data_IF_107312946579
#
_entry.id   IF_107312946579
#
_cell.length_a   1.000
_cell.length_b   1.000
_cell.length_c   1.000
_cell.angle_alpha   90.00
_cell.angle_beta   90.00
_cell.angle_gamma   90.00
#
_symmetry.space_group_name_H-M   'P 1'
#
loop_
_entity.id
_entity.type
_entity.pdbx_description
1 polymer ?
#
# COMPACT_ATOMS: atom_id res chain seq x y z
N UNK A 1 43.90 73.49 12.37
CA UNK A 1 43.38 74.54 11.54
C UNK A 1 42.65 73.49 10.45
N UNK A 2 41.37 73.66 10.72
CA UNK A 2 40.23 73.89 9.93
C UNK A 2 40.08 72.80 8.49
N UNK A 3 39.10 72.24 8.75
CA UNK A 3 38.23 71.88 7.03
C UNK A 3 38.64 71.68 5.94
N UNK A 4 38.26 71.37 4.87
CA UNK A 4 37.65 70.88 3.99
C UNK A 4 37.59 69.56 3.44
N UNK A 5 36.12 69.61 3.04
CA UNK A 5 35.54 67.97 2.32
C UNK A 5 35.53 68.09 0.90
N UNK A 6 35.63 66.93 0.12
CA UNK A 6 35.36 66.87 -1.30
C UNK A 6 34.97 65.34 -1.09
N UNK A 7 33.32 64.71 -1.41
CA UNK A 7 32.92 63.50 -1.16
C UNK A 7 32.76 63.53 -2.83
N UNK A 8 33.34 62.39 -3.74
CA UNK A 8 32.27 62.40 -4.97
C UNK A 8 31.75 60.60 -4.69
N UNK A 9 30.66 60.51 -4.60
CA UNK A 9 30.07 59.19 -5.06
C UNK A 9 30.25 58.57 -6.65
N UNK A 10 30.37 57.65 -6.73
CA UNK A 10 30.28 56.70 -7.74
C UNK A 10 29.93 55.64 -7.22
N UNK A 11 28.60 54.74 -8.30
CA UNK A 11 28.15 53.89 -8.13
C UNK A 11 28.48 52.43 -8.48
N UNK A 12 28.46 51.89 -7.70
CA UNK A 12 28.50 50.45 -8.45
C UNK A 12 27.75 49.42 -8.93
N UNK A 13 28.13 48.98 -10.05
CA UNK A 13 26.92 47.88 -10.80
C UNK A 13 28.28 47.05 -11.50
N UNK A 14 28.80 45.74 -10.94
CA UNK A 14 29.30 44.66 -11.91
C UNK A 14 28.09 43.56 -11.49
N UNK A 15 27.29 43.56 -12.75
CA UNK A 15 25.98 42.36 -13.01
C UNK A 15 26.97 41.01 -12.96
N UNK A 16 26.39 40.00 -12.12
CA UNK A 16 26.76 38.75 -12.19
C UNK A 16 26.13 38.15 -12.82
N UNK A 17 26.30 37.59 -14.03
CA UNK A 17 25.35 36.66 -14.75
C UNK A 17 25.25 35.46 -14.19
N UNK A 18 23.71 34.89 -13.40
CA UNK A 18 23.50 33.87 -13.44
C UNK A 18 23.11 32.94 -14.72
N UNK A 19 23.58 32.43 -15.15
CA UNK A 19 23.27 31.12 -15.84
C UNK A 19 22.43 30.17 -15.12
N UNK A 20 21.30 30.29 -14.88
CA UNK A 20 20.13 29.80 -14.80
C UNK A 20 19.97 28.70 -15.81
N UNK A 21 20.31 27.21 -14.77
CA UNK A 21 19.67 26.28 -16.33
C UNK A 21 18.12 25.77 -16.12
N UNK A 22 17.80 26.25 -17.31
CA UNK A 22 16.44 26.48 -17.39
C UNK A 22 16.25 24.40 -17.57
N UNK A 23 15.80 24.01 -16.32
CA UNK A 23 15.32 22.25 -16.18
C UNK A 23 14.15 22.12 -16.88
N UNK A 24 13.93 20.64 -17.73
CA UNK A 24 12.97 20.36 -18.03
C UNK A 24 11.62 21.18 -18.03
N UNK A 25 11.30 21.09 -19.57
CA UNK A 25 9.87 21.09 -19.95
C UNK A 25 8.78 20.81 -18.97
N UNK A 26 8.65 20.81 -18.05
CA UNK A 26 7.09 20.32 -17.78
C UNK A 26 6.17 20.71 -18.18
N UNK A 27 5.33 20.07 -19.01
CA UNK A 27 3.95 20.34 -19.70
C UNK A 27 2.90 20.38 -18.32
N UNK A 28 2.20 21.83 -18.65
CA UNK A 28 1.46 22.73 -18.11
C UNK A 28 0.36 21.45 -18.91
N UNK A 29 -1.02 20.73 -17.39
CA UNK A 29 -2.06 20.01 -17.70
C UNK A 29 -2.64 19.00 -17.74
N UNK A 30 -2.11 18.35 -16.24
CA UNK A 30 -2.64 17.19 -15.66
C UNK A 30 -2.60 17.42 -14.53
N UNK A 31 -4.37 17.85 -13.93
CA UNK A 31 -4.56 17.63 -12.48
C UNK A 31 -4.02 16.61 -12.04
N UNK A 32 -3.33 16.55 -10.73
CA UNK A 32 -3.41 15.24 -9.54
C UNK A 32 -4.02 14.82 -10.02
N UNK A 33 -3.71 13.17 -10.06
CA UNK A 33 -5.27 12.18 -10.34
C UNK A 33 -6.12 11.96 -8.95
N UNK A 34 -7.29 12.01 -9.01
CA UNK A 34 -8.40 11.80 -8.34
C UNK A 34 -8.09 10.70 -7.35
N UNK A 35 -8.10 10.29 -5.81
CA UNK A 35 -7.85 9.40 -5.31
C UNK A 35 -8.97 8.62 -5.68
N UNK A 36 -9.01 7.02 -5.95
CA UNK A 36 -9.97 6.40 -5.79
C UNK A 36 -9.94 4.90 -4.75
N UNK A 37 -11.20 4.46 -4.57
CA UNK A 37 -11.32 3.19 -4.10
C UNK A 37 -10.81 1.69 -4.82
N UNK A 38 -9.56 1.13 -4.10
CA UNK A 38 -9.26 -0.29 -5.27
C UNK A 38 -9.82 -1.29 -4.74
N UNK A 39 -11.12 -1.82 -4.53
CA UNK A 39 -11.49 -3.16 -3.96
C UNK A 39 -10.31 -4.08 -4.21
N UNK A 40 -10.41 -5.03 -3.03
CA UNK A 40 -9.46 -6.17 -2.90
C UNK A 40 -10.60 -7.46 -2.27
N UNK A 41 -11.09 -8.51 -2.64
CA UNK A 41 -11.77 -9.56 -1.84
C UNK A 41 -11.09 -10.29 -1.13
N UNK A 42 -10.94 -10.54 -0.12
CA UNK A 42 -10.55 -11.00 1.17
C UNK A 42 -11.29 -12.32 1.16
N UNK A 43 -10.86 -13.72 0.55
CA UNK A 43 -11.48 -15.11 0.95
C UNK A 43 -12.68 -15.41 0.01
N UNK A 44 -12.84 -16.37 -0.01
CA UNK A 44 -14.25 -16.85 -0.95
C UNK A 44 -15.29 -17.68 0.12
N UNK A 45 -16.85 -17.87 -0.38
CA UNK A 45 -17.30 -18.91 0.25
C UNK A 45 -17.36 -20.34 -0.58
N UNK A 46 -16.14 -20.29 -1.84
CA UNK A 46 -16.10 -21.52 -1.99
C UNK A 46 -14.62 -22.19 -1.61
N UNK A 47 -14.62 -23.65 -1.67
CA UNK A 47 -13.63 -23.96 -1.14
C UNK A 47 -12.35 -23.98 -1.44
N UNK A 48 -12.21 -23.45 -2.63
CA UNK A 48 -11.10 -23.44 -4.00
C UNK A 48 -10.38 -22.38 -4.07
N UNK A 49 -11.67 -21.05 -3.28
CA UNK A 49 -11.18 -19.72 -3.17
C UNK A 49 -11.10 -19.29 -1.69
N UNK A 50 -11.39 -19.96 -0.83
CA UNK A 50 -11.55 -19.59 0.51
C UNK A 50 -10.56 -18.72 1.04
N UNK A 51 -8.93 -19.22 0.43
CA UNK A 51 -7.63 -19.07 0.60
C UNK A 51 -7.43 -17.99 -0.42
N UNK A 52 -8.14 -16.97 -0.94
CA UNK A 52 -7.33 -16.05 -1.58
C UNK A 52 -7.53 -14.37 -1.39
N UNK A 53 -6.26 -13.70 -2.04
CA UNK A 53 -6.84 -12.08 -2.12
C UNK A 53 -7.20 -12.31 -3.38
N UNK A 54 -8.40 -11.40 -3.98
CA UNK A 54 -8.45 -11.06 -5.70
C UNK A 54 -8.58 -9.76 -5.74
N UNK A 55 -8.26 -8.98 -6.77
CA UNK A 55 -7.12 -9.52 -7.31
C UNK A 55 -5.66 -9.51 -6.77
N UNK A 56 -4.56 -10.32 -6.88
CA UNK A 56 -3.55 -10.66 -6.17
C UNK A 56 -2.32 -9.57 -6.52
N UNK A 57 -2.85 -8.74 -7.33
CA UNK A 57 -1.87 -7.67 -8.22
C UNK A 57 -2.54 -6.53 -8.29
N UNK A 58 -2.16 -5.83 -7.22
CA UNK A 58 -3.32 -4.06 -7.19
C UNK A 58 -1.96 -3.11 -7.49
N UNK A 59 -2.29 -2.26 -8.47
CA UNK A 59 -1.69 -1.58 -9.05
C UNK A 59 -2.41 0.12 -8.77
N UNK A 60 -1.78 0.78 -7.79
CA UNK A 60 -2.59 1.97 -7.22
C UNK A 60 -1.28 2.82 -7.01
N UNK A 61 -1.75 4.11 -7.14
CA UNK A 61 -1.19 5.72 -7.19
C UNK A 61 -1.23 6.15 -5.36
N UNK A 62 -0.15 7.40 -5.27
CA UNK A 62 -0.57 7.68 -3.59
C UNK A 62 -1.64 8.37 -3.76
N UNK A 63 -2.70 8.11 -2.81
CA UNK A 63 -3.02 8.80 -2.04
C UNK A 63 -4.39 7.75 -2.32
N UNK A 64 -4.48 6.32 -3.60
CA UNK A 64 -5.33 5.81 -3.76
C UNK A 64 -6.13 4.80 -2.18
N UNK A 65 -7.24 4.72 -1.99
CA UNK A 65 -7.40 3.65 -1.24
C UNK A 65 -7.50 2.21 -1.45
N UNK A 66 -6.73 1.48 -1.32
CA UNK A 66 -6.97 0.06 -1.18
C UNK A 66 -7.62 -0.47 -0.20
N UNK A 67 -8.96 -1.19 -0.81
CA UNK A 67 -10.14 -1.42 0.50
C UNK A 67 -10.30 -2.79 0.46
N UNK A 68 -9.81 -3.93 1.58
CA UNK A 68 -9.93 -4.99 1.50
C UNK A 68 -11.52 -5.43 2.22
N UNK A 69 -11.80 -6.43 1.59
CA UNK A 69 -13.55 -6.29 1.56
C UNK A 69 -13.68 -8.32 2.29
N UNK A 70 -14.31 -8.72 3.33
CA UNK A 70 -13.62 -9.97 3.98
C UNK A 70 -14.67 -10.94 4.05
N UNK A 71 -15.15 -11.90 2.82
CA UNK A 71 -15.86 -12.54 2.51
C UNK A 71 -15.28 -13.74 3.80
N UNK A 72 -16.43 -15.14 4.06
CA UNK A 72 -16.29 -15.71 5.13
C UNK A 72 -14.91 -16.56 5.24
N UNK A 73 -14.59 -17.18 6.62
CA UNK A 73 -13.74 -17.31 7.03
C UNK A 73 -12.77 -16.40 8.03
N UNK A 74 -12.32 -16.26 8.68
CA UNK A 74 -11.48 -15.43 9.27
C UNK A 74 -10.21 -15.10 8.68
N UNK A 75 -9.20 -13.86 8.34
CA UNK A 75 -8.71 -13.68 7.81
C UNK A 75 -7.83 -12.24 7.95
N UNK A 76 -6.82 -12.23 7.63
CA UNK A 76 -5.43 -10.76 8.26
C UNK A 76 -5.22 -10.08 6.37
N UNK A 77 -5.42 -9.42 6.75
CA UNK A 77 -4.44 -8.74 5.68
C UNK A 77 -3.13 -7.92 6.78
N UNK A 78 -1.73 -8.14 6.24
CA UNK A 78 -0.59 -8.17 7.03
C UNK A 78 1.10 -8.11 6.02
N UNK A 79 1.59 -7.19 6.27
CA UNK A 79 2.69 -6.57 5.51
C UNK A 79 3.76 -7.57 6.28
N UNK A 80 4.72 -8.25 4.70
CA UNK A 80 5.49 -9.01 5.48
C UNK A 80 6.80 -8.10 4.88
N UNK A 81 7.88 -8.66 5.74
CA UNK A 81 9.39 -8.28 5.77
C UNK A 81 9.74 -7.84 4.19
N UNK A 82 9.71 -9.24 3.55
CA UNK A 82 10.33 -9.38 2.55
C UNK A 82 9.75 -10.72 1.62
N UNK A 83 10.53 -11.13 0.50
CA UNK A 83 10.22 -12.68 -0.43
C UNK A 83 10.49 -13.23 0.61
N UNK A 84 12.52 -12.92 1.27
CA UNK A 84 12.87 -14.26 2.04
C UNK A 84 12.42 -14.55 3.35
N UNK A 85 10.90 -13.73 3.40
CA UNK A 85 10.54 -13.89 5.23
C UNK A 85 9.11 -13.88 4.43
N UNK A 86 8.06 -14.46 3.82
CA UNK A 86 7.05 -14.09 2.97
C UNK A 86 5.81 -14.19 3.91
N UNK A 87 5.90 -15.18 5.17
CA UNK A 87 4.97 -15.08 6.21
C UNK A 87 5.40 -14.54 7.84
N UNK A 88 6.45 -13.52 7.94
CA UNK A 88 6.72 -12.64 9.18
C UNK A 88 6.60 -11.35 8.64
N UNK A 89 5.67 -10.73 10.01
CA UNK A 89 5.47 -9.38 9.56
C UNK A 89 6.54 -8.51 9.76
N UNK A 90 6.30 -7.80 9.12
CA UNK A 90 7.22 -6.36 8.88
C UNK A 90 7.00 -5.69 10.00
N UNK A 91 5.91 -5.88 10.88
CA UNK A 91 5.99 -4.96 12.31
C UNK A 91 6.84 -4.63 13.29
N UNK A 92 8.02 -5.55 13.41
CA UNK A 92 9.54 -5.91 14.32
C UNK A 92 10.06 -4.73 13.54
N UNK A 93 10.26 -4.16 12.09
CA UNK A 93 10.94 -2.99 11.27
C UNK A 93 10.32 -1.98 11.37
N UNK A 94 9.14 -1.92 10.97
CA UNK A 94 8.33 -0.92 10.65
C UNK A 94 6.64 -1.17 11.65
N UNK A 95 6.55 0.30 12.75
CA UNK A 95 5.54 -0.47 14.24
C UNK A 95 3.58 -0.06 13.10
N UNK A 96 4.52 0.54 11.82
CA UNK A 96 3.14 0.87 11.41
C UNK A 96 3.14 0.83 9.98
N UNK A 97 3.60 -0.40 9.72
CA UNK A 97 3.67 -1.72 8.41
C UNK A 97 1.75 -2.27 8.76
N UNK A 98 0.97 -2.63 7.34
CA UNK A 98 -0.25 -2.88 7.27
C UNK A 98 -0.39 -4.18 8.34
N UNK A 99 -1.26 -4.36 9.20
CA UNK A 99 -1.80 -5.15 9.84
C UNK A 99 -3.40 -4.82 10.23
N UNK A 100 -4.47 -5.72 9.27
CA UNK A 100 -5.73 -5.63 9.96
C UNK A 100 -6.31 -5.71 10.86
N UNK A 101 -5.36 -6.51 11.81
CA UNK A 101 -6.04 -7.80 12.86
C UNK A 101 -6.53 -8.71 12.10
N UNK A 102 -7.44 -9.56 13.30
CA UNK A 102 -8.32 -10.96 11.90
C UNK A 102 -9.42 -10.21 12.15
N UNK A 103 -10.03 -10.21 10.46
CA UNK A 103 -11.20 -9.85 10.67
C UNK A 103 -12.31 -10.96 9.82
N UNK A 104 -13.52 -11.69 10.83
CA UNK A 104 -13.98 -12.43 10.29
C UNK A 104 -15.25 -11.50 9.15
N UNK A 105 -15.20 -12.51 8.05
CA UNK A 105 -15.65 -11.83 6.92
C UNK A 105 -17.34 -12.84 7.19
N UNK A 106 -18.01 -12.44 6.24
CA UNK A 106 -19.78 -13.04 6.44
C UNK A 106 -20.42 -13.64 4.79
N UNK A 107 -21.53 -14.68 5.36
CA UNK A 107 -22.24 -14.53 3.87
C UNK A 107 -23.84 -14.82 3.59
N UNK A 108 -23.92 -13.69 5.15
CA UNK A 108 -25.70 -13.96 5.60
C UNK A 108 -26.38 -12.63 4.92
N UNK A 109 -25.53 -12.14 3.70
CA UNK A 109 -25.95 -10.64 3.90
C UNK A 109 -26.00 -9.23 4.88
N UNK A 110 -24.76 -9.63 5.63
CA UNK A 110 -24.45 -8.55 6.90
C UNK A 110 -24.05 -7.89 6.29
N UNK A 111 -23.57 -6.31 6.92
CA UNK A 111 -22.36 -5.49 6.41
C UNK A 111 -21.10 -6.57 6.27
N UNK A 112 -20.51 -5.91 5.36
CA UNK A 112 -19.38 -6.95 5.24
C UNK A 112 -18.32 -5.66 5.99
N UNK A 113 -17.06 -6.63 6.29
CA UNK A 113 -16.02 -5.90 6.98
C UNK A 113 -14.95 -6.01 6.20
N UNK A 114 -14.29 -4.35 6.31
CA UNK A 114 -13.28 -3.69 5.67
C UNK A 114 -11.96 -3.44 6.24
N UNK A 115 -10.84 -3.25 5.50
CA UNK A 115 -10.04 -3.01 5.84
C UNK A 115 -9.23 -1.68 4.71
N UNK A 116 -8.78 -0.61 4.82
CA UNK A 116 -8.87 0.32 4.22
C UNK A 116 -7.13 0.70 4.50
N UNK A 117 -6.79 0.37 3.11
CA UNK A 117 -4.76 1.17 3.14
C UNK A 117 -5.43 2.24 2.35
N UNK A 118 -4.44 3.71 3.11
CA UNK A 118 -4.10 4.39 2.32
C UNK A 118 -2.78 4.04 1.77
N UNK A 119 -2.28 4.23 0.07
CA UNK A 119 -1.29 4.10 -0.33
C UNK A 119 -0.48 5.26 -0.53
N UNK A 120 0.65 5.27 0.35
CA UNK A 120 1.37 6.65 0.35
C UNK A 120 2.55 6.89 -0.60
N UNK A 121 2.84 5.94 -1.76
CA UNK A 121 3.81 5.26 -2.55
C UNK A 121 3.80 4.39 -3.21
N UNK A 122 4.46 4.29 -4.30
CA UNK A 122 4.65 3.51 -5.43
C UNK A 122 5.52 2.10 -5.35
N UNK A 123 5.73 1.99 -4.04
CA UNK A 123 6.86 0.89 -3.40
C UNK A 123 6.15 -0.20 -3.37
N UNK A 124 6.94 -1.60 -3.37
CA UNK A 124 6.03 -2.71 -3.81
C UNK A 124 5.49 -3.05 -2.25
N UNK A 125 4.01 -3.35 -1.86
CA UNK A 125 3.85 -4.24 -0.54
C UNK A 125 3.45 -5.02 -0.77
N UNK A 126 4.13 -6.10 -0.27
CA UNK A 126 4.03 -7.77 -0.39
C UNK A 126 3.00 -8.49 1.47
N UNK A 127 1.99 -7.95 0.96
CA UNK A 127 1.00 -8.77 1.95
C UNK A 127 0.65 -10.57 1.65
N UNK A 128 -0.18 -10.76 3.63
CA UNK A 128 -0.06 -12.59 3.36
C UNK A 128 -1.06 -12.23 4.50
N UNK A 129 -1.93 -13.32 4.62
CA UNK A 129 -2.97 -13.56 5.17
C UNK A 129 -2.26 -14.72 6.48
N UNK A 130 -2.46 -14.08 7.75
CA UNK A 130 -1.69 -14.50 9.46
C UNK A 130 -2.65 -15.91 9.62
N UNK A 131 -3.64 -15.97 9.19
CA UNK A 131 -4.48 -17.12 9.57
C UNK A 131 -3.75 -18.94 9.52
N UNK A 132 -3.96 -19.32 10.22
CA UNK A 132 -3.32 -20.36 10.22
C UNK A 132 -2.61 -20.91 9.22
N UNK A 133 -2.31 -21.67 7.89
CA UNK A 133 -1.43 -22.15 6.91
C UNK A 133 -1.84 -21.28 6.26
N UNK A 134 -2.46 -20.03 6.03
CA UNK A 134 -3.44 -19.23 4.72
C UNK A 134 -2.07 -18.98 3.81
N UNK A 135 -0.73 -18.20 4.51
CA UNK A 135 0.20 -17.66 3.94
C UNK A 135 0.64 -19.29 3.02
N UNK A 136 1.11 -20.13 3.22
CA UNK A 136 1.88 -21.16 3.40
C UNK A 136 0.84 -21.80 1.78
N UNK A 137 -0.84 -21.29 1.87
CA UNK A 137 -1.60 -22.03 1.17
C UNK A 137 -1.34 -21.10 -0.04
N UNK A 138 -0.80 -19.81 0.17
CA UNK A 138 -0.85 -19.13 -1.17
C UNK A 138 -1.45 -17.80 -1.18
N UNK A 139 -2.05 -17.73 0.24
CA UNK A 139 -2.71 -16.31 0.11
C UNK A 139 -1.85 -15.36 0.28
N UNK A 140 -1.15 -14.76 -0.57
CA UNK A 140 -0.74 -13.50 -0.69
C UNK A 140 -1.00 -13.00 -2.00
N UNK A 141 -0.40 -11.69 -1.58
CA UNK A 141 -0.61 -10.44 -3.03
C UNK A 141 0.27 -9.55 -2.70
N UNK A 142 0.40 -8.79 -3.78
CA UNK A 142 1.21 -7.73 -4.36
C UNK A 142 0.93 -6.29 -4.66
N UNK A 143 0.93 -5.24 -3.46
CA UNK A 143 0.60 -3.67 -4.11
C UNK A 143 1.72 -3.10 -4.78
N UNK A 144 1.43 -2.81 -6.14
CA UNK A 144 2.25 -2.14 -6.94
C UNK A 144 3.97 -2.53 -7.08
N UNK A 145 3.85 -4.28 -7.24
CA UNK A 145 4.69 -5.18 -7.83
C UNK A 145 5.73 -4.48 -9.17
N UNK A 146 6.98 -4.77 -9.03
CA UNK A 146 7.85 -4.44 -10.11
C UNK A 146 7.02 -4.79 -11.71
N UNK A 147 7.35 -6.46 -11.78
CA UNK A 147 6.28 -7.42 -12.48
C UNK A 147 5.11 -7.81 -12.27
N UNK A 148 3.79 -7.97 -12.61
CA UNK A 148 3.00 -8.75 -12.23
C UNK A 148 3.33 -10.21 -11.87
N UNK A 149 4.28 -10.46 -12.58
CA UNK A 149 4.71 -12.20 -12.33
C UNK A 149 5.28 -12.15 -10.96
N UNK A 150 5.91 -11.03 -10.21
CA UNK A 150 6.44 -11.55 -8.99
C UNK A 150 5.65 -12.13 -7.61
N UNK A 151 4.11 -11.81 -8.16
CA UNK A 151 3.48 -12.35 -7.15
C UNK A 151 3.32 -13.85 -6.94
N UNK A 152 3.62 -14.46 -7.97
CA UNK A 152 3.99 -16.05 -8.47
C UNK A 152 5.36 -16.38 -7.85
N UNK A 153 6.12 -15.85 -7.80
CA UNK A 153 7.43 -15.73 -6.47
C UNK A 153 7.56 -15.58 -5.45
N UNK A 154 6.62 -14.44 -5.03
CA UNK A 154 5.82 -14.63 -3.51
C UNK A 154 5.21 -15.56 -3.13
N UNK A 155 4.16 -15.86 -3.97
CA UNK A 155 3.76 -17.30 -3.87
C UNK A 155 4.49 -18.71 -3.31
N UNK A 156 5.44 -18.86 -4.36
CA UNK A 156 6.35 -19.76 -4.15
C UNK A 156 7.35 -19.95 -2.94
N UNK A 157 7.71 -18.68 -2.83
CA UNK A 157 8.60 -18.46 -1.47
C UNK A 157 7.64 -18.68 -0.47
N UNK A 158 6.08 -17.87 -0.46
CA UNK A 158 5.35 -18.24 0.99
C UNK A 158 5.07 -20.05 1.13
N UNK A 159 4.85 -20.59 0.09
CA UNK A 159 4.56 -22.22 0.50
C UNK A 159 5.98 -22.81 1.36
N UNK A 160 6.95 -22.86 0.87
CA UNK A 160 8.63 -23.26 1.82
C UNK A 160 8.44 -22.47 2.84
N UNK A 161 7.69 -21.52 3.43
CA UNK A 161 7.47 -21.15 4.93
C UNK A 161 7.06 -22.21 6.11
N UNK A 162 8.48 -22.18 7.24
CA UNK A 162 8.18 -22.73 8.12
C UNK A 162 7.28 -22.42 9.17
N UNK A 163 7.02 -21.62 8.63
CA UNK A 163 5.79 -20.63 10.01
C UNK A 163 4.81 -19.33 9.28
N UNK A 164 3.54 -19.22 9.85
CA UNK A 164 2.69 -18.17 9.75
C UNK A 164 2.56 -17.31 10.67
N UNK A 165 3.11 -15.84 10.78
CA UNK A 165 3.03 -15.13 12.34
C UNK A 165 2.87 -13.72 11.72
N UNK A 166 1.37 -13.58 12.83
CA UNK A 166 0.40 -12.61 13.01
C UNK A 166 1.53 -11.23 12.87
N UNK A 167 0.95 -10.13 12.78
CA UNK A 167 1.67 -9.41 13.55
C UNK A 167 1.59 -8.55 14.70
N UNK A 168 1.38 -7.55 15.47
CA UNK A 168 1.20 -7.35 17.20
C UNK A 168 0.28 -6.60 16.77
N UNK A 169 0.27 -5.37 16.19
CA UNK A 169 -0.95 -3.97 16.71
C UNK A 169 -1.51 -4.32 14.85
N UNK A 170 -2.59 -3.82 14.93
CA UNK A 170 -3.66 -3.12 14.35
C UNK A 170 -3.05 -2.22 13.68
N UNK A 171 -2.38 -2.12 12.43
CA UNK A 171 -1.72 -0.75 11.89
C UNK A 171 -1.95 -0.45 10.39
N UNK A 172 -1.42 0.51 9.89
CA UNK A 172 -1.03 1.11 8.73
C UNK A 172 -2.56 0.64 7.35
N UNK A 173 -3.52 0.99 8.60
CA UNK A 173 -5.00 1.47 7.87
C UNK A 173 -5.71 1.24 8.72
N UNK A 174 -6.97 1.36 8.57
CA UNK A 174 -8.59 1.99 8.98
C UNK A 174 -9.76 0.41 9.18
N UNK A 175 -9.89 -0.27 10.13
CA UNK A 175 -11.12 -0.88 9.90
C UNK A 175 -12.39 -0.65 9.57
N UNK A 176 -13.34 -1.19 8.98
CA UNK A 176 -14.52 -0.64 8.91
C UNK A 176 -15.71 -1.63 8.26
N UNK A 177 -16.43 -0.95 8.48
CA UNK A 177 -17.99 -2.08 7.55
C UNK A 177 -18.59 -1.32 6.06
N UNK A 178 -19.07 -1.54 4.91
CA UNK A 178 -19.57 -1.35 4.49
C UNK A 178 -20.62 -2.41 4.04
N UNK A 179 -21.81 -1.88 3.29
CA UNK A 179 -23.24 -2.47 3.15
C UNK A 179 -23.03 -3.49 1.97
N UNK A 180 -23.31 -4.72 2.06
CA UNK A 180 -23.05 -5.64 1.28
C UNK A 180 -23.71 -5.77 -0.05
N UNK A 181 -24.65 -4.74 0.12
CA UNK A 181 -25.03 -4.22 -1.64
C UNK A 181 -23.87 -3.37 -2.83
N UNK A 182 -22.84 -2.34 -1.50
CA UNK A 182 -21.87 -1.91 -1.92
C UNK A 182 -20.47 -2.97 -1.86
N UNK A 183 -20.28 -4.29 -1.86
CA UNK A 183 -19.04 -4.72 -1.42
C UNK A 183 -19.23 -5.64 -3.20
N UNK A 184 -18.06 -5.98 -3.46
CA UNK A 184 -18.01 -6.52 -4.29
C UNK A 184 -17.73 -8.48 -4.60
N UNK A 185 -18.93 -8.39 -5.19
CA UNK A 185 -19.50 -10.01 -4.54
C UNK A 185 -18.12 -10.96 -4.88
N UNK A 186 -18.17 -12.13 -4.05
CA UNK A 186 -16.54 -12.99 -3.73
C UNK A 186 -16.68 -13.52 -4.92
N UNK A 187 -15.55 -14.00 -5.82
CA UNK A 187 -15.05 -15.22 -7.11
C UNK A 187 -14.97 -16.11 -6.09
N UNK A 188 -16.51 -16.95 -7.15
CA UNK A 188 -16.80 -18.00 -6.75
C UNK A 188 -16.07 -19.59 -7.43
#
# INVERSE_FOLDING_TARGET
>A
MKFSSIVIYLSATIGGSLAAAINERQTPGQAPPTPKVIPVVVGSPTREKSVSFYPEVVRANPGDIVQFQFWPNNHTVTQAASTQAPCMPLQDQNPNAVHSGFIPGVTDGSPVGTFNVQVENTDPMLLYCATGMHCQLGMVMIINPQADADVQAYKQAAGQSQGNVPAKNVAGGVAGRIPSNLAVPPVV
#
